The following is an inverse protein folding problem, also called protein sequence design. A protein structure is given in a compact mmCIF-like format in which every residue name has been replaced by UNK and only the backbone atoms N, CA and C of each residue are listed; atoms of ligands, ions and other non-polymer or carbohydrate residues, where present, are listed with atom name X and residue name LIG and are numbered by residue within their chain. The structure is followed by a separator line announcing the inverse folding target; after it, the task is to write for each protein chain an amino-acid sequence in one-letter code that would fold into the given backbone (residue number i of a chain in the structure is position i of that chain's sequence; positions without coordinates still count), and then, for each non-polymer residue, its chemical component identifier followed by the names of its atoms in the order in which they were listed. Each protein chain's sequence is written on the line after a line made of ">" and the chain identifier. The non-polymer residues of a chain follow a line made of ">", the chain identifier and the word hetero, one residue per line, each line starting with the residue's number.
data_IF_153170173312
#
_entry.id   IF_153170173312
#
_cell.length_a   1.000
_cell.length_b   1.000
_cell.length_c   1.000
_cell.angle_alpha   90.00
_cell.angle_beta   90.00
_cell.angle_gamma   90.00
#
_symmetry.space_group_name_H-M   'P 1'
#
loop_
_entity.id
_entity.type
_entity.pdbx_description
1 polymer ?
#
# COMPACT_ATOMS: atom_id res chain seq x y z
N UNK A 1 -15.83 11.24 -11.07
CA UNK A 1 -14.79 12.72 -11.42
C UNK A 1 -13.61 12.21 -10.34
N UNK A 2 -12.12 11.73 -10.60
CA UNK A 2 -11.39 11.55 -10.60
C UNK A 2 -10.50 11.93 -9.37
N UNK A 3 -9.56 12.01 -8.63
CA UNK A 3 -8.75 12.51 -7.73
C UNK A 3 -7.82 14.54 -9.12
N UNK A 4 -9.08 14.63 -9.36
CA UNK A 4 -8.59 15.71 -10.12
C UNK A 4 -8.31 17.15 -10.18
N UNK A 5 -7.67 17.10 -8.84
CA UNK A 5 -6.93 18.01 -8.59
C UNK A 5 -5.29 17.80 -8.14
N UNK A 6 -5.20 16.66 -8.29
CA UNK A 6 -3.74 16.78 -8.40
C UNK A 6 -2.96 17.60 -9.23
N UNK A 7 -2.03 18.07 -8.17
CA UNK A 7 -0.73 19.08 -9.01
C UNK A 7 -0.27 18.75 -9.96
N UNK A 8 -0.40 18.58 -11.62
CA UNK A 8 0.19 17.70 -12.66
C UNK A 8 1.61 18.20 -12.60
N UNK A 9 2.04 18.94 -12.21
CA UNK A 9 3.86 19.13 -12.49
C UNK A 9 4.43 17.96 -11.00
N UNK A 10 3.68 17.91 -9.77
CA UNK A 10 4.36 17.24 -8.84
C UNK A 10 4.15 15.71 -9.24
N UNK A 11 2.71 15.23 -10.14
CA UNK A 11 2.67 13.53 -10.34
C UNK A 11 3.43 13.40 -11.71
N UNK A 12 3.54 14.40 -12.16
CA UNK A 12 4.74 14.35 -13.25
C UNK A 12 6.62 14.22 -12.99
N UNK A 13 6.67 15.20 -12.09
CA UNK A 13 8.30 14.49 -11.37
C UNK A 13 8.67 13.35 -10.54
N UNK A 14 7.10 13.10 -9.75
CA UNK A 14 7.43 11.83 -9.06
C UNK A 14 7.43 10.66 -9.87
N UNK A 15 6.60 10.78 -10.84
CA UNK A 15 6.76 9.39 -11.89
C UNK A 15 7.93 9.49 -12.57
N UNK A 16 8.61 10.75 -12.96
CA UNK A 16 10.09 10.40 -13.07
C UNK A 16 11.00 10.14 -12.40
N UNK A 17 10.94 10.05 -11.21
CA UNK A 17 11.50 9.99 -10.37
C UNK A 17 11.77 8.63 -10.01
N UNK A 18 10.53 7.68 -9.58
CA UNK A 18 9.99 6.60 -9.98
C UNK A 18 9.88 6.26 -10.79
N UNK A 19 10.48 6.14 -12.56
CA UNK A 19 10.56 5.47 -13.38
C UNK A 19 11.83 5.54 -13.32
N UNK A 20 12.98 6.15 -12.85
CA UNK A 20 14.40 6.40 -12.94
C UNK A 20 14.73 5.84 -11.82
N UNK A 21 14.38 5.17 -11.07
CA UNK A 21 14.87 4.49 -9.56
C UNK A 21 14.21 3.43 -9.56
N UNK A 22 13.11 2.56 -10.25
CA UNK A 22 12.68 1.32 -10.51
C UNK A 22 12.94 0.33 -11.57
N UNK A 23 14.67 0.09 -12.08
CA UNK A 23 14.79 -0.67 -12.47
C UNK A 23 15.30 -2.08 -12.54
N UNK A 24 15.17 -2.97 -13.29
CA UNK A 24 15.17 -4.70 -12.54
C UNK A 24 16.15 -4.84 -12.34
N UNK A 25 17.34 -4.29 -12.42
CA UNK A 25 18.57 -4.78 -11.51
C UNK A 25 18.02 -3.98 -10.35
N UNK A 26 17.49 -2.98 -10.03
CA UNK A 26 17.05 -2.35 -8.83
C UNK A 26 15.97 -3.99 -8.05
N UNK A 27 15.39 -3.95 -8.60
CA UNK A 27 14.21 -4.37 -7.94
C UNK A 27 15.00 -6.13 -7.68
N UNK A 28 15.80 -6.76 -8.36
CA UNK A 28 16.73 -7.61 -8.24
C UNK A 28 17.52 -7.98 -7.21
N UNK A 29 18.03 -6.85 -7.23
CA UNK A 29 19.12 -6.36 -6.05
C UNK A 29 18.33 -6.70 -4.80
N UNK A 30 17.44 -5.67 -4.58
CA UNK A 30 16.40 -5.44 -3.01
C UNK A 30 15.72 -7.32 -2.93
N UNK A 31 15.61 -7.71 -3.97
CA UNK A 31 15.09 -9.00 -3.79
C UNK A 31 16.44 -10.29 -3.11
N UNK A 32 17.85 -9.86 -3.31
CA UNK A 32 18.84 -10.08 -2.91
C UNK A 32 19.49 -9.63 -1.47
N UNK A 33 18.32 -8.48 -0.96
CA UNK A 33 18.64 -8.22 0.22
C UNK A 33 19.44 -6.51 0.44
N UNK A 34 19.59 -5.99 -1.16
CA UNK A 34 20.42 -4.98 -1.29
C UNK A 34 19.31 -3.81 -0.93
N UNK A 35 20.12 -2.96 0.15
CA UNK A 35 19.01 -1.43 0.47
C UNK A 35 19.52 -0.54 -0.68
N UNK A 36 18.59 -0.19 -1.22
CA UNK A 36 18.87 1.14 -2.40
C UNK A 36 18.65 2.96 -1.36
N UNK A 37 19.94 2.86 -0.63
CA UNK A 37 20.49 3.62 -0.09
C UNK A 37 20.41 5.43 -0.67
N UNK A 38 20.43 5.35 -1.73
CA UNK A 38 20.86 6.38 -2.83
C UNK A 38 19.53 6.67 -3.33
N UNK A 39 19.01 5.81 -3.79
CA UNK A 39 17.31 5.64 -4.27
C UNK A 39 16.21 6.35 -3.17
N UNK A 40 16.38 5.33 -2.46
CA UNK A 40 15.71 6.20 -0.83
C UNK A 40 16.01 7.85 -0.46
N UNK A 41 17.30 7.97 -0.59
CA UNK A 41 17.33 9.66 -0.33
C UNK A 41 16.65 10.79 -1.47
N UNK A 42 16.52 10.22 -2.40
CA UNK A 42 15.63 11.25 -3.51
C UNK A 42 14.40 10.93 -3.05
N UNK A 43 14.01 10.00 -2.54
CA UNK A 43 12.29 10.13 -2.11
C UNK A 43 12.31 10.55 -0.97
N UNK A 44 13.48 10.27 0.20
CA UNK A 44 13.30 11.54 1.01
C UNK A 44 13.70 13.02 0.67
N UNK A 45 14.19 13.46 -0.47
CA UNK A 45 14.63 14.74 -0.21
C UNK A 45 13.39 15.29 -1.24
N UNK A 46 12.50 14.75 -1.90
CA UNK A 46 11.23 14.94 -2.51
C UNK A 46 10.05 15.05 -1.64
N UNK A 47 10.45 14.93 -0.31
CA UNK A 47 9.02 14.59 0.64
C UNK A 47 8.22 13.76 0.70
N UNK A 48 8.37 12.38 -0.61
CA UNK A 48 7.26 11.53 -0.24
C UNK A 48 6.76 10.66 0.45
N UNK A 49 7.64 10.16 1.43
CA UNK A 49 7.28 9.80 2.77
C UNK A 49 6.48 10.64 3.43
N UNK A 50 6.71 11.62 3.63
CA UNK A 50 6.49 12.57 4.54
C UNK A 50 4.95 13.56 3.68
N UNK A 51 4.32 12.85 3.00
CA UNK A 51 3.52 13.99 2.63
C UNK A 51 2.05 14.28 3.11
N UNK A 52 1.59 13.66 3.56
CA UNK A 52 0.68 13.42 4.67
C UNK A 52 1.28 14.30 5.90
N UNK A 53 1.97 14.60 6.27
CA UNK A 53 2.60 14.83 7.79
C UNK A 53 2.68 16.64 7.70
N UNK A 54 1.85 16.99 8.80
CA UNK A 54 2.16 18.19 8.67
C UNK A 54 3.57 18.84 9.00
N UNK A 55 3.61 20.14 8.34
CA UNK A 55 5.15 20.85 8.68
C UNK A 55 5.67 21.08 10.20
N UNK A 56 4.63 21.45 10.91
CA UNK A 56 5.01 21.23 12.15
C UNK A 56 5.11 19.95 12.79
N UNK A 57 4.83 18.96 12.76
CA UNK A 57 5.21 17.87 13.04
C UNK A 57 6.83 17.11 12.16
N UNK A 58 7.17 17.40 11.32
CA UNK A 58 8.05 17.26 10.51
C UNK A 58 7.89 16.89 8.41
N UNK A 59 7.09 17.08 8.58
CA UNK A 59 6.32 16.59 7.83
C UNK A 59 6.22 17.58 6.27
N UNK A 60 5.81 17.41 5.15
CA UNK A 60 5.58 17.83 3.80
C UNK A 60 4.45 18.56 3.69
N UNK A 61 3.48 18.53 4.25
CA UNK A 61 1.97 18.47 4.54
C UNK A 61 1.97 19.01 2.91
N UNK A 62 1.75 18.09 2.12
CA UNK A 62 1.37 18.05 0.94
C UNK A 62 -0.90 17.90 1.26
N UNK A 63 -1.42 17.62 -0.16
CA UNK A 63 -2.98 17.78 0.01
C UNK A 63 -3.07 16.23 -0.08
N UNK A 64 -3.83 16.22 0.64
CA UNK A 64 -4.20 14.49 1.01
C UNK A 64 -4.24 13.54 -0.28
N UNK A 65 -4.62 14.08 -0.88
CA UNK A 65 -4.76 13.54 -2.38
C UNK A 65 -3.62 13.20 -3.17
N UNK A 66 -2.41 13.83 -2.84
CA UNK A 66 -1.06 13.68 -3.44
C UNK A 66 -0.28 12.35 -3.42
N UNK A 67 -0.89 12.15 -1.68
CA UNK A 67 0.03 10.79 -1.03
C UNK A 67 -0.71 9.82 -1.55
N UNK A 68 -2.30 9.76 -1.77
CA UNK A 68 -2.79 8.79 -3.04
C UNK A 68 -2.12 8.47 -4.05
N UNK A 69 -1.89 9.86 -4.77
CA UNK A 69 -1.07 9.61 -6.31
C UNK A 69 0.09 9.51 -5.88
N UNK A 70 0.84 9.40 -5.08
CA UNK A 70 1.96 8.96 -4.89
C UNK A 70 2.40 7.38 -4.73
N UNK A 71 1.47 6.92 -4.16
CA UNK A 71 1.05 5.07 -3.44
C UNK A 71 0.36 4.86 -4.86
N UNK A 72 0.10 5.52 -5.70
CA UNK A 72 -0.44 4.65 -7.27
C UNK A 72 0.53 4.81 -8.45
N UNK A 73 1.33 5.89 -8.04
CA UNK A 73 2.79 5.82 -9.11
C UNK A 73 3.58 5.10 -8.73
N UNK A 74 3.85 4.73 -7.34
CA UNK A 74 4.78 3.58 -6.63
C UNK A 74 4.72 2.71 -7.56
N UNK A 75 2.82 1.82 -7.40
CA UNK A 75 2.56 1.30 -7.89
C UNK A 75 2.93 0.81 -9.15
N UNK A 76 2.63 2.05 -10.10
CA UNK A 76 2.62 1.61 -11.64
C UNK A 76 4.29 1.87 -12.00
N UNK A 77 5.29 1.61 -11.20
CA UNK A 77 6.32 1.60 -11.79
C UNK A 77 7.24 0.71 -10.80
N UNK A 78 6.38 0.07 -9.90
CA UNK A 78 6.94 -1.44 -9.28
C UNK A 78 7.56 -1.26 -8.45
N UNK A 79 8.08 0.02 -7.95
CA UNK A 79 9.52 0.82 -7.27
C UNK A 79 9.31 0.02 -6.03
N UNK A 80 10.70 -0.56 -5.67
CA UNK A 80 11.05 -1.13 -4.77
C UNK A 80 11.51 -0.96 -3.47
N UNK A 81 10.74 0.41 -2.98
CA UNK A 81 10.64 0.88 -2.07
C UNK A 81 9.88 0.64 -1.07
N UNK A 82 9.83 1.11 0.39
CA UNK A 82 8.86 1.23 1.28
C UNK A 82 8.00 2.65 1.33
N UNK A 83 7.70 3.73 0.00
CA UNK A 83 7.03 4.29 0.06
C UNK A 83 5.60 4.78 0.47
N UNK A 84 4.77 3.74 -0.18
CA UNK A 84 3.60 3.43 0.71
C UNK A 84 3.43 2.98 2.09
N UNK A 85 4.26 2.00 2.72
CA UNK A 85 4.39 2.14 3.80
C UNK A 85 4.63 3.22 4.79
N UNK A 86 5.72 4.09 4.48
CA UNK A 86 6.35 4.93 5.02
C UNK A 86 4.91 6.13 4.67
N UNK A 87 4.26 6.49 4.13
CA UNK A 87 2.91 7.32 3.65
C UNK A 87 2.03 6.63 4.90
N UNK A 88 1.71 5.37 5.04
CA UNK A 88 0.62 4.92 6.33
C UNK A 88 1.19 5.55 7.95
N UNK A 89 2.39 5.29 7.71
CA UNK A 89 3.09 5.85 8.81
C UNK A 89 3.18 7.11 9.10
N UNK A 90 2.87 8.24 8.44
CA UNK A 90 3.01 9.60 8.04
C UNK A 90 1.92 9.98 8.41
N UNK A 91 0.31 9.08 7.71
CA UNK A 91 -0.63 9.43 8.30
C UNK A 91 -1.28 9.24 9.49
N UNK A 92 -0.89 8.37 9.89
CA UNK A 92 -0.96 7.72 11.52
C UNK A 92 -0.24 8.62 12.43
N UNK A 93 0.78 8.88 12.55
CA UNK A 93 1.56 10.20 12.82
C UNK A 93 0.93 11.51 13.13
N UNK A 94 0.20 12.12 11.79
CA UNK A 94 -0.31 12.85 11.73
C UNK A 94 -1.68 13.16 12.96
N UNK A 95 -2.26 11.59 13.12
CA UNK A 95 -3.59 11.67 14.07
C UNK A 95 -3.27 11.67 14.89
N UNK A 96 -2.01 10.96 15.51
CA UNK A 96 -1.27 10.49 16.57
C UNK A 96 -0.70 11.81 17.45
N UNK A 97 -0.56 13.11 16.58
CA UNK A 97 0.39 14.30 16.73
C UNK A 97 1.35 13.92 17.33
N UNK A 98 2.33 13.18 16.76
CA UNK A 98 3.22 12.80 16.78
C UNK A 98 4.83 12.91 15.53
N UNK A 99 5.43 13.95 16.26
CA UNK A 99 6.40 14.52 15.43
C UNK A 99 7.27 12.81 14.90
N UNK A 100 7.46 12.93 13.48
CA UNK A 100 8.42 12.26 13.25
C UNK A 100 9.89 12.97 12.77
N UNK A 101 11.00 11.47 13.09
CA UNK A 101 12.26 12.23 12.63
C UNK A 101 12.59 12.13 11.16
N UNK A 102 13.81 12.69 10.44
CA UNK A 102 13.96 12.49 8.85
C UNK A 102 14.77 11.09 8.92
N UNK A 103 13.99 10.05 9.32
CA UNK A 103 14.31 8.98 8.67
C UNK A 103 13.18 7.64 8.11
N UNK A 104 13.57 6.67 8.06
CA UNK A 104 12.78 5.89 7.67
C UNK A 104 11.65 5.28 8.59
N UNK A 105 10.53 5.75 9.00
CA UNK A 105 9.65 5.43 9.74
C UNK A 105 8.63 4.20 9.10
N UNK A 106 8.13 3.04 9.63
CA UNK A 106 7.60 2.14 9.53
C UNK A 106 6.58 2.02 10.56
N UNK A 107 5.27 1.12 10.18
CA UNK A 107 4.47 1.14 10.51
C UNK A 107 4.34 -1.08 11.15
N UNK A 108 4.11 -0.75 12.56
CA UNK A 108 4.60 -2.42 13.28
C UNK A 108 3.33 -2.90 13.53
N UNK A 109 2.21 -3.76 12.48
CA UNK A 109 0.85 -4.12 12.68
C UNK A 109 1.09 -5.04 13.95
N UNK A 110 0.44 -5.03 15.13
CA UNK A 110 0.26 -5.92 16.44
C UNK A 110 -0.54 -7.30 15.93
N UNK A 111 -0.82 -8.71 16.09
CA UNK A 111 -1.34 -9.79 15.59
C UNK A 111 -2.34 -9.06 17.08
N UNK A 112 -3.92 -9.43 16.95
CA UNK A 112 -4.50 -9.21 17.43
C UNK A 112 -4.65 -10.37 19.49
N UNK A 113 -4.00 -11.37 19.22
CA UNK A 113 -3.27 -12.26 20.02
C UNK A 113 -2.18 -12.02 21.02
N UNK A 114 -1.04 -10.69 20.47
CA UNK A 114 0.01 -10.62 20.89
C UNK A 114 -0.21 -8.95 21.16
N UNK A 115 -0.01 -8.99 22.59
CA UNK A 115 0.15 -7.41 23.03
C UNK A 115 1.69 -6.52 23.21
N UNK A 116 1.79 -5.69 22.48
CA UNK A 116 3.17 -4.89 23.15
C UNK A 116 3.05 -4.25 24.45
N UNK A 117 3.73 -4.32 25.50
CA UNK A 117 3.36 -3.83 26.45
C UNK A 117 4.59 -3.01 26.86
N UNK A 118 4.18 -1.75 27.97
CA UNK A 118 4.82 -0.46 28.05
C UNK A 118 5.17 -1.08 29.34
N UNK A 119 6.45 -1.03 30.26
CA UNK A 119 6.54 -0.90 31.31
C UNK A 119 6.64 -0.01 31.94
N UNK A 120 6.79 0.25 33.49
CA UNK A 120 7.12 1.75 34.48
C UNK A 120 7.84 2.30 33.93
N UNK A 121 9.21 1.97 33.21
CA UNK A 121 10.07 2.49 33.06
C UNK A 121 10.24 3.21 31.73
N UNK A 122 9.17 3.23 30.86
CA UNK A 122 8.45 3.71 29.49
C UNK A 122 9.43 2.90 28.61
N UNK A 123 9.40 1.68 28.42
CA UNK A 123 10.31 1.14 27.95
C UNK A 123 9.33 -0.16 26.97
N UNK A 124 9.41 -0.71 25.96
CA UNK A 124 8.60 -1.62 25.25
C UNK A 124 8.82 -2.88 24.96
N UNK A 125 8.09 -3.88 25.35
CA UNK A 125 8.16 -5.34 24.88
C UNK A 125 7.28 -5.87 24.45
N UNK A 126 7.63 -7.44 23.65
CA UNK A 126 6.93 -8.10 23.15
C UNK A 126 7.05 -8.53 21.17
N UNK A 127 6.42 -8.70 20.38
CA UNK A 127 6.65 -9.09 19.14
C UNK A 127 5.29 -8.01 18.16
N UNK A 128 5.78 -7.65 17.19
CA UNK A 128 5.31 -7.03 16.18
C UNK A 128 5.18 -8.12 14.88
N UNK A 129 5.16 -7.72 13.85
CA UNK A 129 4.66 -7.96 12.48
C UNK A 129 4.61 -6.67 11.70
N UNK A 130 6.23 -6.60 10.89
CA UNK A 130 6.60 -5.06 10.14
C UNK A 130 6.25 -6.20 9.14
N UNK A 131 5.13 -5.11 8.33
CA UNK A 131 5.31 -4.99 6.56
C UNK A 131 6.71 -5.31 6.06
N UNK A 132 7.02 -4.36 4.95
CA UNK A 132 8.30 -4.51 4.47
C UNK A 132 9.23 -4.24 4.81
N UNK A 133 10.69 -4.17 4.21
CA UNK A 133 11.45 -3.15 4.64
C UNK A 133 12.08 -2.89 6.15
N UNK A 134 11.58 -3.60 7.55
CA UNK A 134 11.42 -3.38 8.91
C UNK A 134 13.08 -3.19 8.98
N UNK A 135 13.86 -4.36 8.50
CA UNK A 135 15.09 -4.63 8.43
C UNK A 135 16.18 -3.55 8.41
N UNK A 136 15.56 -2.31 7.54
CA UNK A 136 16.16 -0.61 7.03
C UNK A 136 15.82 -0.11 7.95
N UNK A 137 14.25 0.11 8.54
CA UNK A 137 13.90 1.19 9.71
C UNK A 137 14.45 1.67 10.11
N UNK A 138 15.26 2.97 10.80
CA UNK A 138 15.61 3.27 12.01
C UNK A 138 14.49 3.42 13.07
N UNK A 139 12.82 3.65 12.57
CA UNK A 139 12.10 3.69 13.76
C UNK A 139 11.31 2.66 13.08
N UNK A 140 10.31 2.60 14.18
CA UNK A 140 8.69 1.54 13.77
C UNK A 140 7.87 2.50 14.62
N UNK A 141 6.76 2.86 14.47
CA UNK A 141 5.84 2.78 14.84
C UNK A 141 4.98 2.07 15.50
N UNK A 142 4.43 1.78 16.47
CA UNK A 142 3.56 0.27 17.13
C UNK A 142 2.40 0.86 17.86
N UNK A 143 1.77 0.14 17.56
CA UNK A 143 0.00 -0.14 18.25
C UNK A 143 0.55 -0.45 19.65
N UNK A 144 0.12 0.31 21.08
CA UNK A 144 0.37 -0.47 22.58
C UNK A 144 -0.51 0.17 22.78
N UNK A 145 -0.80 -0.90 23.76
CA UNK A 145 -2.48 -0.78 25.01
C UNK A 145 -1.62 -0.48 26.05
N UNK A 146 -2.21 0.80 26.57
CA UNK A 146 -1.74 1.75 28.00
C UNK A 146 -2.98 0.74 28.98
N UNK A 147 -2.97 1.26 30.64
CA UNK A 147 -4.04 1.17 31.08
C UNK A 147 -5.12 1.88 31.13
N UNK A 148 -5.47 2.92 30.28
CA UNK A 148 -6.19 4.06 29.80
C UNK A 148 -6.67 3.77 28.40
N UNK A 149 -6.17 3.01 27.50
CA UNK A 149 -6.62 2.67 26.65
C UNK A 149 -5.08 2.49 25.14
N UNK A 150 -5.61 2.57 24.16
CA UNK A 150 -4.26 2.27 23.24
C UNK A 150 -3.97 3.24 22.59
N UNK A 151 -2.41 3.26 22.49
CA UNK A 151 -1.98 4.71 22.02
C UNK A 151 -1.28 3.96 21.13
N UNK A 152 -0.35 5.12 20.34
CA UNK A 152 0.69 4.79 19.46
C UNK A 152 2.32 5.54 20.08
N UNK A 153 3.25 4.59 19.76
CA UNK A 153 4.56 4.78 20.22
C UNK A 153 5.18 4.75 19.28
N UNK A 154 6.47 5.67 18.78
CA UNK A 154 7.14 5.59 18.14
C UNK A 154 8.56 4.54 19.09
N UNK A 155 9.47 4.12 17.93
CA UNK A 155 10.42 3.44 18.97
C UNK A 155 11.59 3.38 18.68
N UNK A 156 12.78 3.48 18.75
CA UNK A 156 14.13 3.25 18.14
C UNK A 156 13.98 1.44 17.46
N UNK A 157 14.94 1.19 16.38
CA UNK A 157 14.24 -0.38 15.82
C UNK A 157 15.92 -0.68 15.94
N UNK A 158 16.23 -0.57 17.46
CA UNK A 158 17.37 -0.98 17.98
C UNK A 158 17.47 -2.79 17.33
N UNK A 159 17.84 -2.85 16.75
CA UNK A 159 18.46 -5.17 16.73
C UNK A 159 17.83 -6.37 16.84
N UNK A 160 16.69 -6.12 17.49
CA UNK A 160 15.69 -7.35 17.76
C UNK A 160 15.11 -7.43 16.74
N UNK A 161 15.61 -8.51 15.41
CA UNK A 161 14.68 -9.11 14.02
C UNK A 161 14.93 -10.02 14.29
N UNK A 162 13.93 -10.97 14.42
CA UNK A 162 13.81 -12.48 13.19
C UNK A 162 14.37 -12.15 12.13
N UNK A 163 14.33 -13.61 11.85
CA UNK A 163 15.00 -13.91 10.19
C UNK A 163 14.22 -12.98 9.26
N UNK A 164 14.74 -12.64 8.65
CA UNK A 164 14.65 -11.51 7.21
C UNK A 164 13.98 -12.64 5.96
N UNK A 165 12.85 -12.70 6.02
CA UNK A 165 12.35 -13.85 4.74
C UNK A 165 11.58 -12.34 3.51
N UNK A 166 11.54 -12.88 2.53
CA UNK A 166 10.94 -12.07 1.31
C UNK A 166 9.21 -12.51 1.06
N UNK A 167 8.87 -11.09 0.60
CA UNK A 167 6.89 -11.54 0.77
C UNK A 167 7.16 -11.88 -0.82
N UNK A 168 5.90 -12.48 -1.37
CA UNK A 168 5.57 -12.60 -2.90
C UNK A 168 6.29 -11.62 -3.71
N UNK A 169 6.37 -9.99 -3.45
CA UNK A 169 6.77 -9.43 -4.06
C UNK A 169 8.12 -9.48 -4.21
N UNK A 170 8.68 -10.38 -3.69
CA UNK A 170 10.53 -10.32 -3.39
C UNK A 170 11.05 -9.01 -2.17
N UNK A 171 10.08 -8.72 -1.90
CA UNK A 171 10.27 -7.24 -0.66
C UNK A 171 10.54 -7.97 1.10
N UNK A 172 12.06 -7.70 1.51
CA UNK A 172 12.32 -8.47 2.63
C UNK A 172 11.53 -7.97 3.85
N UNK A 173 11.02 -8.42 4.64
CA UNK A 173 9.81 -8.47 5.28
C UNK A 173 10.50 -9.57 6.60
N UNK A 174 10.37 -9.47 7.67
CA UNK A 174 10.69 -9.64 9.41
C UNK A 174 9.87 -9.40 10.47
N UNK A 175 9.66 -10.42 11.69
CA UNK A 175 9.05 -10.07 12.93
C UNK A 175 9.82 -9.59 13.55
N UNK A 176 9.25 -8.52 14.46
CA UNK A 176 10.64 -7.44 15.78
C UNK A 176 9.89 -7.97 16.79
N UNK A 177 11.15 -8.62 17.47
CA UNK A 177 11.19 -8.84 19.04
C UNK A 177 11.60 -7.61 19.68
N UNK A 178 11.04 -7.34 20.92
CA UNK A 178 11.07 -5.80 21.10
C UNK A 178 11.84 -6.72 22.61
N UNK A 179 12.84 -6.07 23.82
CA UNK A 179 13.05 -6.49 25.09
C UNK A 179 13.44 -4.83 25.09
N UNK A 180 12.68 -4.50 26.23
CA UNK A 180 12.97 -3.28 26.40
C UNK A 180 13.41 -1.92 25.36
N UNK A 181 12.90 -1.94 24.63
CA UNK A 181 13.20 -0.89 23.37
C UNK A 181 12.93 0.30 23.94
N UNK A 182 13.64 1.49 23.53
CA UNK A 182 13.41 2.83 24.04
C UNK A 182 12.23 3.35 23.46
N UNK A 183 11.29 3.42 24.20
CA UNK A 183 10.04 4.89 23.59
C UNK A 183 10.46 6.02 23.61
N UNK A 184 10.55 6.87 22.33
CA UNK A 184 11.34 7.99 21.73
C UNK A 184 10.25 9.10 22.00
N UNK A 185 8.79 8.60 21.56
CA UNK A 185 7.62 9.52 21.96
C UNK A 185 6.35 8.60 21.80
N UNK A 186 5.18 9.41 22.67
CA UNK A 186 3.75 8.29 22.86
C UNK A 186 3.23 9.20 22.94
N UNK A 187 2.04 9.04 21.45
CA UNK A 187 0.52 9.88 21.64
C UNK A 187 0.16 10.07 22.61
N UNK A 188 -0.25 11.29 22.87
CA UNK A 188 -1.08 12.04 23.88
C UNK A 188 -2.64 11.25 23.77
N UNK A 189 -3.35 11.43 22.45
CA UNK A 189 -4.26 11.14 21.69
C UNK A 189 -4.30 9.19 22.06
N UNK A 190 -5.79 9.04 22.79
CA UNK A 190 -5.86 7.63 22.69
C UNK A 190 -7.04 7.19 21.79
N UNK A 191 -6.56 6.21 21.13
CA UNK A 191 -7.81 5.59 19.88
C UNK A 191 -8.48 4.70 20.41
N UNK A 192 -10.07 4.75 20.09
CA UNK A 192 -11.00 3.92 20.34
C UNK A 192 -10.60 2.54 19.77
N UNK A 193 -10.14 2.36 18.23
CA UNK A 193 -9.80 1.31 17.93
C UNK A 193 -8.59 1.83 16.83
N UNK A 194 -6.92 1.76 17.20
CA UNK A 194 -6.14 2.00 16.33
C UNK A 194 -6.16 1.32 15.51
N UNK A 195 -6.19 -0.53 15.69
CA UNK A 195 -5.73 -1.20 14.72
C UNK A 195 -6.53 -1.09 13.19
N UNK A 196 -7.97 -0.84 13.40
CA UNK A 196 -9.00 -0.85 12.17
C UNK A 196 -8.72 0.57 11.95
N UNK A 197 -8.16 1.72 12.08
CA UNK A 197 -7.63 2.97 11.33
C UNK A 197 -6.49 2.78 10.52
N UNK A 198 -5.72 1.86 11.21
CA UNK A 198 -4.22 1.53 10.59
C UNK A 198 -4.92 0.47 9.40
N UNK A 199 -5.76 -0.47 9.62
CA UNK A 199 -6.16 -1.50 8.33
C UNK A 199 -6.76 -0.90 7.39
N UNK A 200 -7.57 0.24 7.76
CA UNK A 200 -8.47 1.08 6.76
C UNK A 200 -7.46 2.43 6.28
N UNK A 201 -6.27 3.36 6.61
CA UNK A 201 -5.87 3.60 5.65
C UNK A 201 -4.69 2.59 4.38
N UNK A 202 -4.45 1.40 5.35
CA UNK A 202 -3.55 0.51 4.70
C UNK A 202 -4.42 -0.34 3.38
N UNK A 203 -6.14 -0.34 3.49
CA UNK A 203 -6.70 -0.95 2.97
C UNK A 203 -6.64 -0.14 2.01
N UNK A 204 -6.73 0.93 1.59
CA UNK A 204 -6.82 2.37 0.18
C UNK A 204 -5.42 2.66 0.32
N UNK A 205 -4.39 2.69 0.80
CA UNK A 205 -3.16 2.85 -0.06
C UNK A 205 -2.94 1.22 -0.81
N UNK A 206 -3.18 0.33 -0.44
CA UNK A 206 -2.80 -0.81 -1.44
C UNK A 206 -3.57 -0.71 -2.33
N UNK A 207 -4.91 -0.41 -2.21
CA UNK A 207 -5.70 -0.43 -3.13
C UNK A 207 -5.38 0.46 -4.59
N UNK A 208 -5.02 1.89 -3.99
CA UNK A 208 -4.01 2.18 -5.00
C UNK A 208 -3.14 2.08 -5.75
N UNK A 209 -1.59 1.31 -4.80
CA UNK A 209 -1.12 0.58 -5.29
C UNK A 209 -1.14 -0.40 -6.19
N UNK A 210 -2.24 -1.37 -6.26
CA UNK A 210 -2.73 -2.60 -7.10
C UNK A 210 -3.70 -1.64 -8.07
N UNK A 211 -4.14 -0.73 -8.33
CA UNK A 211 -4.60 0.04 -9.24
C UNK A 211 -3.84 0.74 -10.06
N UNK A 212 -2.55 1.13 -9.87
CA UNK A 212 -1.04 1.39 -10.53
C UNK A 212 -0.62 0.36 -11.43
N UNK A 213 -0.47 -0.39 -10.75
CA UNK A 213 0.25 -1.96 -11.25
C UNK A 213 -0.67 -2.21 -12.09
N UNK A 214 -1.77 -2.10 -11.95
CA UNK A 214 -2.96 -2.75 -13.27
C UNK A 214 -2.88 -2.30 -14.16
N UNK A 215 -2.90 -0.66 -14.12
CA UNK A 215 -2.40 0.22 -15.08
C UNK A 215 -0.95 -0.04 -15.87
N UNK A 216 -0.28 -0.03 -14.93
CA UNK A 216 1.36 -0.52 -15.63
C UNK A 216 1.18 -1.94 -16.69
N UNK A 217 0.04 -3.14 -16.16
CA UNK A 217 -0.26 -4.35 -16.89
C UNK A 217 -0.76 -4.04 -17.96
N UNK A 218 -1.62 -3.89 -18.24
CA UNK A 218 -2.30 -2.88 -19.26
C UNK A 218 -1.79 -2.56 -20.12
N UNK A 219 -0.59 -1.39 -19.82
CA UNK A 219 0.53 -0.68 -20.89
C UNK A 219 1.06 -2.04 -21.55
N UNK A 220 2.01 -2.55 -20.51
CA UNK A 220 2.67 -3.58 -20.71
C UNK A 220 1.92 -4.73 -22.03
N UNK A 221 1.16 -4.92 -21.92
CA UNK A 221 0.00 -6.08 -22.45
C UNK A 221 -0.66 -5.44 -24.14
N UNK A 222 -0.40 -3.91 -23.97
CA UNK A 222 -0.82 -3.01 -25.35
C UNK A 222 0.28 -3.21 -25.70
N UNK A 223 1.21 -2.78 -25.21
CA UNK A 223 2.89 -2.94 -25.79
C UNK A 223 3.59 -4.43 -26.61
N UNK A 224 3.30 -5.45 -25.92
CA UNK A 224 3.11 -6.37 -26.25
C UNK A 224 2.60 -7.28 -26.89
N UNK A 225 1.14 -7.20 -27.58
CA UNK A 225 0.22 -7.92 -28.62
C UNK A 225 0.64 -7.02 -29.98
N UNK A 226 1.22 -5.89 -29.90
CA UNK A 226 1.65 -5.26 -30.52
C UNK A 226 2.63 -5.36 -31.65
N UNK A 227 3.95 -5.54 -30.69
CA UNK A 227 5.46 -6.00 -31.58
C UNK A 227 5.04 -7.72 -31.88
N UNK A 228 4.50 -7.99 -31.05
CA UNK A 228 4.85 -9.97 -31.10
C UNK A 228 3.77 -9.96 -32.29
N UNK A 229 4.46 -11.22 -33.14
CA UNK A 229 3.31 -11.38 -34.59
C UNK A 229 3.67 -12.97 -34.04
N UNK A 230 2.47 -13.35 -34.76
CA UNK A 230 2.27 -14.65 -35.01
C UNK A 230 1.25 -14.85 -36.46
N UNK A 231 1.81 -15.93 -37.13
CA UNK A 231 1.02 -16.04 -38.33
C UNK A 231 1.08 -15.17 -39.05
N UNK A 232 1.80 -14.45 -39.41
CA UNK A 232 2.47 -13.58 -40.54
C UNK A 232 1.81 -12.08 -40.11
N UNK A 233 1.03 -11.97 -38.73
CA UNK A 233 0.81 -10.58 -38.04
C UNK A 233 1.35 -10.26 -36.93
N UNK A 234 0.70 -9.00 -36.26
CA UNK A 234 0.82 -8.91 -34.47
C UNK A 234 -0.60 -9.50 -34.71
N UNK A 235 -0.55 -10.13 -33.03
CA UNK A 235 -1.37 -11.01 -32.32
C UNK A 235 -2.43 -9.94 -31.98
N UNK A 236 -1.97 -8.79 -31.73
CA UNK A 236 -3.63 -7.64 -31.43
C UNK A 236 -4.59 -7.94 -32.59
N UNK A 237 -4.50 -8.37 -33.99
CA UNK A 237 -5.23 -8.50 -34.83
C UNK A 237 -6.38 -9.65 -34.82
N UNK A 238 -5.97 -10.31 -33.26
CA UNK A 238 -6.66 -11.77 -33.20
C UNK A 238 -8.13 -11.31 -32.08
N UNK A 239 -9.28 -11.75 -32.96
CA UNK A 239 -10.22 -11.64 -32.19
C UNK A 239 -10.39 -11.75 -30.25
N UNK A 240 -9.39 -13.27 -30.17
CA UNK A 240 -9.36 -13.25 -29.02
C UNK A 240 -8.48 -12.45 -28.17
N UNK A 241 -7.04 -12.17 -28.59
CA UNK A 241 -6.63 -11.09 -28.05
C UNK A 241 -7.26 -9.90 -27.69
N UNK A 242 -8.05 -9.44 -29.04
CA UNK A 242 -9.23 -8.21 -28.43
C UNK A 242 -9.90 -8.54 -27.11
N UNK A 243 -10.45 -9.34 -27.50
CA UNK A 243 -11.57 -9.92 -26.19
C UNK A 243 -10.62 -9.93 -24.58
N UNK A 244 -9.49 -10.61 -24.96
CA UNK A 244 -8.70 -10.18 -23.42
C UNK A 244 -7.99 -8.90 -22.83
N UNK A 245 -7.82 -8.04 -24.19
CA UNK A 245 -7.99 -6.74 -23.45
C UNK A 245 -8.34 -5.82 -23.18
N UNK A 246 -9.68 -6.26 -23.88
CA UNK A 246 -11.24 -5.77 -23.59
C UNK A 246 -11.94 -5.66 -22.00
N UNK A 247 -11.25 -7.20 -21.89
CA UNK A 247 -11.87 -7.66 -20.27
C UNK A 247 -10.92 -7.35 -18.95
N UNK A 248 -9.34 -7.05 -19.64
CA UNK A 248 -8.27 -6.61 -19.29
C UNK A 248 -8.57 -5.00 -18.49
N UNK A 249 -9.17 -4.26 -19.78
CA UNK A 249 -9.73 -2.82 -19.77
C UNK A 249 -10.56 -2.86 -18.84
N UNK A 250 -11.48 -3.35 -18.59
CA UNK A 250 -12.55 -3.46 -18.00
C UNK A 250 -12.26 -3.48 -16.04
N UNK A 251 -11.48 -4.57 -16.29
CA UNK A 251 -11.21 -4.75 -14.26
C UNK A 251 -9.95 -4.00 -14.22
N UNK A 252 -8.94 -3.51 -15.18
CA UNK A 252 -8.77 -2.28 -14.26
C UNK A 252 -8.89 -0.90 -14.17
N UNK A 253 -9.78 -0.41 -14.72
CA UNK A 253 -11.29 0.69 -14.12
C UNK A 253 -11.66 0.13 -13.47
N UNK A 254 -12.04 -0.73 -13.52
CA UNK A 254 -13.10 -0.96 -11.94
C UNK A 254 -12.39 -0.90 -10.68
N UNK A 255 -10.88 -1.11 -10.53
CA UNK A 255 -9.85 -0.77 -9.58
C UNK A 255 -9.67 0.32 -9.46
N UNK A 256 -9.22 0.89 -10.04
CA UNK A 256 -8.81 2.52 -10.07
C UNK A 256 -9.92 3.57 -9.56
N UNK A 257 -11.42 3.32 -10.17
CA UNK A 257 -12.64 3.74 -9.91
C UNK A 257 -12.46 3.66 -8.33
N UNK A 258 -12.89 2.50 -8.03
CA UNK A 258 -13.34 1.71 -6.91
C UNK A 258 -11.97 2.18 -5.42
N UNK A 259 -10.90 2.19 -5.90
CA UNK A 259 -9.64 3.05 -5.16
C UNK A 259 -9.72 4.44 -4.72
N UNK A 260 -9.80 5.42 -5.97
CA UNK A 260 -10.47 6.63 -5.61
C UNK A 260 -11.86 7.13 -5.07
N UNK A 261 -12.16 6.37 -5.25
CA UNK A 261 -13.73 6.27 -4.02
C UNK A 261 -13.63 6.30 -2.56
N UNK A 262 -12.69 5.26 -2.90
CA UNK A 262 -11.90 5.00 -1.08
C UNK A 262 -11.27 5.94 -0.77
N UNK A 263 -10.14 6.48 -1.27
CA UNK A 263 -9.43 7.72 -1.22
C UNK A 263 -10.42 9.24 -0.83
N UNK A 264 -10.89 9.15 -1.61
CA UNK A 264 -11.88 10.38 -1.78
C UNK A 264 -12.95 10.65 -0.26
N UNK A 265 -13.14 9.24 -0.01
CA UNK A 265 -13.77 8.65 1.39
C UNK A 265 -12.98 9.12 2.44
N UNK A 266 -12.03 9.02 2.55
CA UNK A 266 -10.85 8.47 3.47
C UNK A 266 -10.52 10.34 3.89
N UNK A 267 -10.30 11.27 2.48
CA UNK A 267 -9.90 12.48 2.55
C UNK A 267 -11.54 13.12 3.39
N UNK A 268 -11.98 13.12 3.01
CA UNK A 268 -13.40 13.91 3.04
C UNK A 268 -13.80 13.63 4.83
N UNK A 269 -13.35 12.61 5.19
CA UNK A 269 -13.79 12.37 6.91
C UNK A 269 -12.03 12.24 7.60
N UNK A 270 -10.87 13.25 6.83
CA UNK A 270 -9.96 13.36 7.55
C UNK A 270 -9.32 12.00 7.79
N UNK A 271 -9.03 11.28 7.36
CA UNK A 271 -8.22 10.23 7.44
C UNK A 271 -9.20 9.21 8.68
N UNK A 272 -10.23 9.63 9.21
CA UNK A 272 -11.36 8.82 10.38
C UNK A 272 -12.19 7.62 9.41
N UNK A 273 -12.56 6.56 9.60
CA UNK A 273 -12.31 5.70 9.23
C UNK A 273 -14.32 5.30 9.06
N UNK A 274 -14.32 6.33 10.24
CA UNK A 274 -15.98 5.91 10.55
C UNK A 274 -16.66 6.94 9.51
N UNK A 275 -17.66 5.97 8.92
CA UNK A 275 -18.60 5.97 7.76
C UNK A 275 -18.06 5.79 6.39
N UNK A 276 -16.55 5.18 6.68
CA UNK A 276 -15.95 5.21 5.21
C UNK A 276 -16.00 3.85 4.67
N UNK A 277 -16.62 2.92 5.95
CA UNK A 277 -16.28 1.39 5.58
C UNK A 277 -16.90 0.42 4.35
N UNK A 278 -17.80 1.21 3.36
CA UNK A 278 -18.62 0.34 2.32
C UNK A 278 -17.25 1.02 1.51
N UNK A 279 -16.68 2.24 1.36
CA UNK A 279 -15.98 2.24 0.21
C UNK A 279 -14.69 2.18 0.58
N UNK A 280 -14.01 1.47 1.54
CA UNK A 280 -12.90 0.89 1.63
C UNK A 280 -13.12 -0.43 1.20
N UNK A 281 -14.02 -1.26 2.13
CA UNK A 281 -14.59 -2.57 1.51
C UNK A 281 -14.41 -3.06 -0.33
N UNK A 282 -15.56 -2.21 -0.31
CA UNK A 282 -15.80 -2.37 -1.81
C UNK A 282 -14.38 -1.91 -2.95
N UNK A 283 -13.15 -0.89 -2.54
CA UNK A 283 -11.82 -0.75 -2.78
C UNK A 283 -11.05 -1.91 -2.96
N UNK A 284 -11.07 -2.07 -1.32
CA UNK A 284 -10.40 -3.98 -1.21
C UNK A 284 -10.69 -5.31 -1.59
N UNK A 285 -12.00 -5.28 -1.88
CA UNK A 285 -12.84 -6.47 -2.57
C UNK A 285 -12.15 -6.25 -3.92
N UNK A 286 -12.46 -5.17 -4.78
CA UNK A 286 -12.36 -4.94 -5.95
C UNK A 286 -10.98 -5.11 -6.00
N UNK A 287 -9.79 -4.58 -5.41
CA UNK A 287 -8.74 -4.68 -5.93
C UNK A 287 -7.83 -6.23 -5.96
N UNK A 288 -8.74 -6.63 -4.87
CA UNK A 288 -8.55 -8.66 -4.54
C UNK A 288 -8.84 -9.75 -5.94
N UNK A 289 -10.51 -8.87 -6.16
CA UNK A 289 -10.83 -9.97 -7.10
C UNK A 289 -10.18 -9.36 -8.42
N UNK A 290 -10.39 -8.26 -9.02
CA UNK A 290 -10.03 -8.21 -10.21
C UNK A 290 -8.64 -8.21 -10.77
N UNK A 291 -7.58 -7.89 -9.56
CA UNK A 291 -6.12 -7.52 -9.57
C UNK A 291 -5.92 -9.10 -9.80
N UNK A 292 -6.47 -10.57 -9.38
CA UNK A 292 -6.59 -11.99 -9.80
C UNK A 292 -6.66 -12.09 -11.05
N UNK A 293 -8.00 -11.06 -11.77
CA UNK A 293 -7.80 -11.63 -13.22
C UNK A 293 -7.44 -10.51 -14.01
N UNK A 294 -6.83 -9.65 -14.06
CA UNK A 294 -5.77 -8.55 -14.15
C UNK A 294 -4.46 -9.69 -14.63
N UNK A 295 -3.93 -10.27 -13.50
CA UNK A 295 -2.54 -11.22 -13.48
C UNK A 295 -3.12 -12.30 -14.65
N UNK A 296 -3.91 -13.19 -14.17
CA UNK A 296 -4.12 -14.23 -15.05
C UNK A 296 -4.52 -13.60 -16.71
N UNK A 297 -4.89 -12.41 -17.18
CA UNK A 297 -5.38 -12.33 -18.76
C UNK A 297 -3.75 -11.92 -19.18
N UNK A 298 -3.39 -11.29 -17.94
CA UNK A 298 -2.11 -10.73 -18.45
C UNK A 298 -0.67 -12.15 -18.57
N UNK A 299 -0.93 -12.88 -17.87
CA UNK A 299 0.06 -14.25 -18.47
C UNK A 299 -0.54 -14.89 -19.54
N UNK A 300 -1.58 -14.71 -19.72
CA UNK A 300 -2.29 -15.88 -20.59
C UNK A 300 -2.36 -15.11 -22.07
N UNK A 301 -1.93 -13.66 -21.83
CA UNK A 301 -1.36 -13.09 -23.09
C UNK A 301 -0.02 -13.05 -23.61
N UNK A 302 0.90 -12.88 -22.66
CA UNK A 302 2.10 -12.90 -22.88
C UNK A 302 2.56 -14.48 -22.91
N UNK A 303 1.82 -15.68 -22.63
CA UNK A 303 2.51 -16.80 -22.68
C UNK A 303 3.43 -17.02 -21.34
N UNK A 304 4.59 -18.00 -22.42
CA UNK A 304 5.51 -18.71 -21.47
C UNK A 304 6.17 -17.36 -21.24
N UNK A 305 6.46 -16.20 -22.08
CA UNK A 305 7.66 -14.93 -21.61
C UNK A 305 7.38 -14.46 -20.44
N UNK A 306 5.75 -14.37 -19.84
CA UNK A 306 5.44 -13.49 -19.14
C UNK A 306 5.96 -13.84 -17.56
N UNK A 307 6.14 -15.49 -17.40
CA UNK A 307 6.53 -16.00 -16.77
C UNK A 307 8.23 -15.98 -16.44
N UNK A 308 8.95 -15.66 -17.21
CA UNK A 308 10.49 -15.69 -16.77
C UNK A 308 10.99 -14.26 -16.23
N UNK A 309 12.41 -14.17 -15.29
CA UNK A 309 12.76 -13.24 -15.00
C UNK A 309 13.14 -12.56 -15.95
N UNK A 310 13.41 -12.20 -17.10
CA UNK A 310 14.03 -11.53 -18.47
C UNK A 310 12.36 -10.63 -18.55
N UNK A 311 11.80 -10.84 -18.19
CA UNK A 311 10.55 -9.95 -18.59
C UNK A 311 9.71 -9.40 -17.30
N UNK A 312 9.06 -8.02 -17.54
CA UNK A 312 9.46 -7.59 -16.67
C UNK A 312 7.55 -7.50 -15.77
N UNK A 313 6.87 -8.18 -16.78
CA UNK A 313 5.49 -8.75 -15.69
C UNK A 313 5.74 -9.14 -14.87
N UNK A 314 6.41 -10.40 -14.26
CA UNK A 314 6.05 -10.50 -13.20
C UNK A 314 6.28 -9.92 -11.96
N UNK A 315 7.82 -8.60 -12.11
CA UNK A 315 7.85 -7.42 -10.73
C UNK A 315 6.13 -6.88 -10.89
N UNK A 316 5.38 -6.98 -11.44
CA UNK A 316 3.99 -6.33 -10.85
C UNK A 316 2.72 -7.14 -10.63
N UNK A 317 2.52 -8.46 -11.20
CA UNK A 317 1.86 -9.56 -10.58
C UNK A 317 2.62 -10.29 -9.55
N UNK A 318 3.66 -10.61 -8.79
CA UNK A 318 4.09 -10.97 -7.79
C UNK A 318 3.90 -9.80 -6.69
N UNK A 319 3.64 -8.50 -7.02
CA UNK A 319 3.61 -7.28 -6.24
C UNK A 319 1.89 -7.10 -5.71
N UNK A 320 1.12 -7.43 -6.97
CA UNK A 320 -0.21 -7.36 -6.79
C UNK A 320 -0.96 -9.07 -5.87
N UNK A 321 0.05 -9.89 -5.79
CA UNK A 321 -0.18 -11.30 -5.20
C UNK A 321 -0.05 -10.88 -3.54
N UNK A 322 1.10 -9.91 -3.55
CA UNK A 322 1.20 -9.46 -1.91
C UNK A 322 0.66 -8.46 -1.05
N UNK A 323 0.44 -7.79 -2.03
CA UNK A 323 -0.35 -6.57 -1.68
C UNK A 323 -1.94 -6.88 -1.41
N UNK A 324 -2.46 -7.43 -2.39
CA UNK A 324 -3.88 -8.02 -2.02
C UNK A 324 -4.17 -8.60 -0.74
N UNK A 325 -2.99 -9.45 0.40
CA UNK A 325 -3.29 -9.85 1.18
C UNK A 325 -3.14 -8.80 2.36
N UNK A 326 -2.10 -7.86 2.19
CA UNK A 326 -1.85 -6.93 2.68
C UNK A 326 -3.25 -6.21 4.01
N UNK A 327 -3.22 -5.75 4.97
CA UNK A 327 -4.33 -5.25 5.20
C UNK A 327 -5.72 -6.04 5.30
N UNK A 328 -5.80 -7.00 5.34
CA UNK A 328 -6.97 -7.97 4.97
C UNK A 328 -7.18 -8.27 3.54
N UNK A 329 -7.68 -9.57 2.88
CA UNK A 329 -8.08 -9.76 1.67
C UNK A 329 -9.13 -9.21 1.37
N UNK A 330 -9.91 -10.07 -0.11
CA UNK A 330 -10.73 -9.78 -0.48
C UNK A 330 -11.52 -10.47 0.34
N UNK A 331 -11.62 -11.67 0.88
CA UNK A 331 -12.39 -12.36 1.81
C UNK A 331 -12.52 -11.90 3.04
N UNK A 332 -11.79 -11.32 3.86
CA UNK A 332 -12.19 -10.43 5.16
C UNK A 332 -12.86 -9.25 5.10
N UNK A 333 -13.02 -8.15 3.88
CA UNK A 333 -13.34 -7.50 3.57
C UNK A 333 -14.98 -7.47 2.92
N UNK A 334 -14.94 -8.57 1.96
CA UNK A 334 -16.47 -8.82 1.82
C UNK A 334 -17.19 -9.75 2.86
N UNK A 335 -16.88 -9.87 3.86
CA UNK A 335 -17.39 -10.03 5.34
C UNK A 335 -17.80 -9.03 6.33
N UNK A 336 -16.98 -8.03 6.15
CA UNK A 336 -17.00 -7.01 6.78
C UNK A 336 -18.30 -6.33 6.20
N UNK A 337 -18.44 -5.75 4.47
CA UNK A 337 -19.38 -5.40 3.46
C UNK A 337 -20.85 -6.02 4.05
N UNK A 338 -20.53 -7.62 3.73
CA UNK A 338 -22.05 -8.56 4.16
C UNK A 338 -22.40 -8.15 5.36
N UNK A 339 -22.08 -7.86 6.87
CA UNK A 339 -21.90 -7.16 8.02
C UNK A 339 -22.86 -6.17 8.27
N UNK A 340 -21.87 -5.06 7.35
CA UNK A 340 -22.97 -3.88 7.25
C UNK A 340 -23.97 -3.94 6.25
N UNK A 341 -24.20 -4.81 5.28
CA UNK A 341 -25.54 -4.77 4.82
C UNK A 341 -26.59 -5.35 5.82
N UNK A 342 -26.33 -6.54 6.07
CA UNK A 342 -27.32 -7.49 7.04
C UNK A 342 -27.37 -6.73 8.36
N UNK A 343 -26.61 -5.89 9.23
CA UNK A 343 -27.16 -5.06 10.55
C UNK A 343 -27.66 -3.88 10.23
N UNK A 344 -27.50 -3.57 8.78
CA UNK A 344 -28.97 -2.65 8.61
C UNK A 344 -30.28 -2.77 8.70
N UNK A 345 -31.20 -1.96 9.73
CA UNK A 345 -32.53 -2.31 9.86
C UNK A 345 -33.38 -2.05 8.51
N UNK A 346 -32.83 -1.72 7.73
CA UNK A 346 -33.23 -1.11 6.74
C UNK A 346 -33.43 -2.26 5.17
N UNK A 347 -34.42 -1.99 4.18
CA UNK A 347 -34.62 -2.47 3.39
C UNK A 347 -34.24 -1.84 1.88
N UNK A 348 -32.70 -0.24 2.97
CA UNK A 348 -32.12 0.35 2.08
C UNK A 348 -31.02 0.09 1.01
N UNK A 349 -30.49 -0.98 0.95
CA UNK A 349 -29.07 -1.62 0.41
C UNK A 349 -28.60 -0.20 -0.86
N UNK A 350 -29.60 0.17 -1.15
CA UNK A 350 -29.79 1.27 -2.70
C UNK A 350 -29.28 2.40 -2.13
N UNK A 351 -29.92 3.10 -0.63
CA UNK A 351 -29.40 4.11 -0.49
C UNK A 351 -27.98 4.09 0.55
N UNK A 352 -27.67 3.00 0.53
CA UNK A 352 -26.41 2.45 1.39
C UNK A 352 -25.44 2.60 0.35
N UNK A 353 -25.16 2.01 -0.63
CA UNK A 353 -24.69 2.08 -2.23
C UNK A 353 -24.33 3.49 -3.05
N UNK A 354 -25.37 4.44 -2.82
CA UNK A 354 -25.19 5.61 -3.40
C UNK A 354 -25.00 6.66 -2.30
N UNK A 355 -25.00 6.48 -0.97
CA UNK A 355 -24.72 7.42 -0.12
C UNK A 355 -22.74 7.57 -0.40
#
# INVERSE_FOLDING_TARGET
>A
MGLANTDALLADAVSKLLGNISSNELCLAVEKGHWPASEWAQVIEMGLPMAWLPESLGGAELPPEEGFTIARLSGRNATPLPISDALIASAIATQAKLKLPNALVLFGNTPANKTLVIDSDGNVSGRCRVTTFANHAEYLMLPIQTSTGSRIALIENSGNQSTVENTLAGEPCCECIFEKARVIALSDEEFSDVQKTIEDIGAVVRSQQIAGASEAIMAICVNYVNIREQFGRPIAKFQAIQHHLAALAGEVASIACTADVASLSLIKNNFNSNGTDIAIASAKVRAGISGAKVIRIAHQVHGAIGFTDEYELHRFTRRIWSWREEFGNEMIWSRRLGQLVTNSDSPQLWPLVCA
#
